data_IF_919005212170
#
_entry.id   IF_919005212170
#
_cell.length_a   1.000
_cell.length_b   1.000
_cell.length_c   1.000
_cell.angle_alpha   90.00
_cell.angle_beta   90.00
_cell.angle_gamma   90.00
#
_symmetry.space_group_name_H-M   'P 1'
#
loop_
_entity.id
_entity.type
_entity.pdbx_description
1 polymer ?
#
# COMPACT_ATOMS: atom_id res chain seq x y z
N UNK A 1 -7.78 -10.85 -6.62
CA UNK A 1 -6.91 -10.02 -6.16
C UNK A 1 -6.30 -10.74 -4.77
N UNK A 2 -5.06 -9.96 -4.30
CA UNK A 2 -4.09 -11.18 -3.29
C UNK A 2 -3.55 -9.88 -2.02
N UNK A 3 -3.21 -9.85 -1.13
CA UNK A 3 -2.56 -9.33 -0.14
C UNK A 3 -1.34 -8.78 -0.62
N UNK A 4 -0.62 -9.56 -1.37
CA UNK A 4 1.04 -9.02 -1.64
C UNK A 4 0.91 -9.87 -3.04
N UNK A 5 2.23 -9.00 -4.05
CA UNK A 5 2.52 -10.37 -4.72
C UNK A 5 3.69 -11.12 -4.57
N UNK A 6 4.15 -11.97 -5.12
CA UNK A 6 5.46 -12.94 -4.62
C UNK A 6 6.63 -12.34 -5.96
N UNK A 7 7.23 -11.83 -5.53
CA UNK A 7 8.37 -11.58 -6.35
C UNK A 7 9.26 -12.98 -5.92
N UNK A 8 9.96 -13.34 -7.45
CA UNK A 8 10.64 -14.55 -7.57
C UNK A 8 12.54 -13.86 -7.85
N UNK A 9 12.74 -13.21 -7.27
CA UNK A 9 14.06 -13.25 -6.87
C UNK A 9 14.52 -12.46 -8.38
N UNK A 10 15.52 -13.17 -9.23
CA UNK A 10 15.64 -12.54 -10.54
C UNK A 10 14.97 -12.07 -11.71
N UNK A 11 14.11 -11.58 -10.96
CA UNK A 11 13.08 -10.78 -12.10
C UNK A 11 13.92 -9.20 -12.39
N UNK A 12 12.62 -9.04 -13.69
CA UNK A 12 13.26 -7.77 -14.14
C UNK A 12 13.31 -6.64 -13.55
N UNK A 13 12.59 -6.72 -12.41
CA UNK A 13 12.85 -5.89 -11.55
C UNK A 13 13.98 -5.50 -10.72
N UNK A 14 15.22 -6.06 -10.96
CA UNK A 14 16.26 -6.29 -10.52
C UNK A 14 16.58 -5.73 -8.64
N UNK A 15 15.47 -6.22 -7.99
CA UNK A 15 15.69 -5.78 -6.25
C UNK A 15 16.11 -7.20 -5.99
N UNK A 16 16.39 -8.07 -6.40
CA UNK A 16 16.51 -9.72 -5.57
C UNK A 16 15.65 -9.72 -4.71
N UNK A 17 14.36 -9.55 -4.60
CA UNK A 17 13.52 -10.16 -3.62
C UNK A 17 13.21 -11.00 -4.14
N UNK A 18 13.11 -11.93 -2.89
CA UNK A 18 11.68 -13.29 -3.07
C UNK A 18 10.73 -13.50 -1.61
N UNK A 19 9.78 -13.99 -2.43
CA UNK A 19 8.83 -14.06 -1.52
C UNK A 19 7.97 -12.49 -1.03
N UNK A 20 7.48 -13.26 0.02
CA UNK A 20 7.15 -11.86 1.06
C UNK A 20 8.34 -11.20 1.93
N UNK A 21 9.07 -10.42 1.07
CA UNK A 21 10.13 -9.84 1.96
C UNK A 21 10.09 -8.61 2.55
N UNK A 22 10.09 -8.74 4.03
CA UNK A 22 10.16 -7.03 4.99
C UNK A 22 11.22 -6.97 5.13
N UNK A 23 11.49 -5.23 4.91
CA UNK A 23 10.09 -4.23 5.18
C UNK A 23 10.15 -3.49 3.48
N UNK A 24 10.65 -3.87 2.87
CA UNK A 24 10.38 -3.10 1.52
C UNK A 24 9.36 -3.24 0.66
N UNK A 25 8.34 -1.87 0.76
CA UNK A 25 7.45 -1.80 -0.32
C UNK A 25 7.28 -1.23 -1.59
N UNK A 26 8.56 -2.13 -2.27
CA UNK A 26 8.55 -1.83 -3.70
C UNK A 26 7.43 -2.51 -4.41
N UNK A 27 6.98 -1.33 -5.65
CA UNK A 27 5.39 -1.90 -6.59
C UNK A 27 5.65 -3.55 -6.94
N UNK A 28 7.07 -4.04 -6.96
CA UNK A 28 6.86 -5.64 -7.52
C UNK A 28 6.13 -6.01 -6.48
N UNK A 29 6.43 -6.02 -5.22
CA UNK A 29 5.95 -6.46 -3.61
C UNK A 29 4.28 -6.12 -3.81
N UNK A 30 4.18 -4.90 -3.60
CA UNK A 30 2.45 -3.98 -3.63
C UNK A 30 2.05 -3.62 -4.36
N UNK A 31 1.79 -3.91 -5.81
CA UNK A 31 1.12 -3.69 -6.95
C UNK A 31 0.27 -5.04 -7.12
N UNK A 32 -0.29 -5.14 -6.37
CA UNK A 32 -1.31 -6.50 -6.26
C UNK A 32 -2.29 -6.51 -7.83
N UNK A 33 -2.76 -7.46 -8.15
CA UNK A 33 -3.34 -7.48 -9.66
C UNK A 33 -5.21 -7.31 -8.94
N UNK A 34 -5.94 -6.43 -9.51
CA UNK A 34 -7.23 -6.53 -9.21
C UNK A 34 -8.07 -6.94 -10.33
N UNK A 35 -9.12 -8.14 -9.93
CA UNK A 35 -10.01 -8.53 -11.53
C UNK A 35 -11.42 -8.51 -10.53
N UNK A 36 -12.26 -8.15 -10.94
CA UNK A 36 -13.61 -8.07 -10.55
C UNK A 36 -14.43 -8.43 -11.89
N UNK A 37 -15.64 -9.50 -11.84
CA UNK A 37 -16.69 -9.68 -12.08
C UNK A 37 -17.92 -9.15 -11.44
N UNK A 38 -18.93 -8.30 -11.74
CA UNK A 38 -19.83 -7.60 -11.30
C UNK A 38 -21.23 -8.60 -12.31
N UNK A 39 -21.94 -9.24 -11.64
CA UNK A 39 -23.08 -9.75 -12.88
C UNK A 39 -24.22 -8.47 -13.47
N UNK A 40 -24.42 -8.66 -15.08
CA UNK A 40 -25.14 -7.61 -15.37
C UNK A 40 -24.13 -6.43 -15.75
N UNK A 41 -22.40 -6.48 -15.62
CA UNK A 41 -21.94 -5.57 -16.05
C UNK A 41 -20.98 -5.70 -17.54
N UNK A 42 -20.80 -5.16 -18.17
CA UNK A 42 -20.16 -5.35 -19.32
C UNK A 42 -19.04 -5.47 -18.49
N UNK A 43 -17.93 -6.57 -19.16
CA UNK A 43 -16.90 -6.74 -19.25
C UNK A 43 -15.55 -6.70 -19.88
N UNK A 44 -14.98 -6.85 -19.93
CA UNK A 44 -13.49 -6.48 -20.33
C UNK A 44 -12.53 -4.95 -20.39
N UNK A 45 -13.19 -4.41 -19.50
CA UNK A 45 -12.87 -3.07 -19.32
C UNK A 45 -11.22 -3.43 -18.47
N UNK A 46 -10.01 -2.32 -18.83
CA UNK A 46 -9.24 -2.28 -18.41
C UNK A 46 -9.11 -0.74 -17.84
N UNK A 47 -9.11 -0.19 -16.17
CA UNK A 47 -9.47 0.77 -15.40
C UNK A 47 -7.72 1.23 -14.98
N UNK A 48 -7.26 2.40 -15.26
CA UNK A 48 -6.15 2.81 -14.80
C UNK A 48 -6.52 4.09 -13.46
N UNK A 49 -6.66 3.51 -12.35
CA UNK A 49 -6.78 4.56 -11.42
C UNK A 49 -6.49 3.87 -10.39
N UNK A 50 -6.02 4.44 -9.43
CA UNK A 50 -5.36 3.68 -8.04
C UNK A 50 -6.08 3.47 -7.09
N UNK A 51 -6.21 2.16 -6.70
CA UNK A 51 -6.99 1.48 -6.07
C UNK A 51 -6.59 0.61 -4.92
N UNK A 52 -7.14 0.29 -3.32
CA UNK A 52 -6.31 -0.16 -2.45
C UNK A 52 -7.32 -1.12 -2.09
N UNK A 53 -6.78 -2.21 -1.35
CA UNK A 53 -7.48 -3.92 -1.21
C UNK A 53 -8.39 -2.87 0.24
N UNK A 54 -8.31 -1.98 0.97
CA UNK A 54 -9.21 -1.31 1.87
C UNK A 54 -10.71 -0.99 1.34
N UNK A 55 -10.80 -1.13 -0.27
CA UNK A 55 -11.72 -0.38 -1.09
C UNK A 55 -12.82 -1.52 -1.67
N UNK A 56 -12.34 -2.64 -1.57
CA UNK A 56 -12.68 -3.71 -1.20
C UNK A 56 -13.94 -4.24 -0.37
N UNK A 57 -14.28 -3.83 0.47
CA UNK A 57 -14.99 -4.07 1.52
C UNK A 57 -16.44 -3.13 1.09
N UNK A 58 -15.81 -1.65 0.68
CA UNK A 58 -17.09 -0.73 0.71
C UNK A 58 -17.61 -1.27 -0.53
N UNK A 59 -16.66 -1.70 -1.63
CA UNK A 59 -17.26 -1.70 -2.88
C UNK A 59 -18.36 -2.81 -2.80
N UNK A 60 -18.19 -4.56 -2.05
CA UNK A 60 -18.77 -5.00 -1.73
C UNK A 60 -20.42 -4.79 -1.42
N UNK A 61 -20.40 -4.48 -0.27
CA UNK A 61 -21.65 -3.50 0.46
C UNK A 61 -22.49 -2.61 -0.62
N UNK A 62 -21.67 -1.93 -1.37
CA UNK A 62 -22.56 -0.80 -2.49
C UNK A 62 -22.88 -1.67 -3.31
N UNK A 63 -21.84 -3.22 -3.88
CA UNK A 63 -22.67 -3.97 -5.04
C UNK A 63 -24.12 -4.70 -4.31
N UNK A 64 -24.29 -4.58 -3.03
CA UNK A 64 -25.21 -5.56 -2.33
C UNK A 64 -26.68 -4.93 -2.48
N UNK A 65 -26.02 -3.41 -2.49
CA UNK A 65 -26.95 -2.42 -1.76
C UNK A 65 -27.25 -2.03 -0.19
N UNK A 66 -26.02 -2.98 0.79
CA UNK A 66 -26.17 -2.74 2.05
C UNK A 66 -25.25 -1.68 2.68
N UNK A 67 -24.69 -0.70 1.63
CA UNK A 67 -24.52 0.97 1.99
C UNK A 67 -25.61 1.75 2.42
N UNK A 68 -25.31 2.40 3.49
CA UNK A 68 -26.95 3.36 3.81
C UNK A 68 -26.74 3.30 5.88
N UNK A 69 -26.99 4.55 5.82
CA UNK A 69 -27.46 5.31 7.61
C UNK A 69 -28.55 4.62 7.83
N UNK A 70 -28.41 3.67 8.83
CA UNK A 70 -29.95 3.11 9.55
C UNK A 70 -30.42 1.76 8.88
N UNK A 71 -29.71 1.34 7.95
CA UNK A 71 -29.66 0.07 7.67
C UNK A 71 -30.18 -1.08 9.08
N UNK A 72 -31.34 -1.65 9.89
CA UNK A 72 -31.26 -2.66 10.43
C UNK A 72 -31.14 -3.46 9.40
N UNK A 73 -29.68 -4.37 9.75
CA UNK A 73 -29.41 -5.88 8.74
C UNK A 73 -30.68 -6.81 8.88
N UNK A 74 -31.44 -6.78 9.81
CA UNK A 74 -32.63 -7.67 10.33
C UNK A 74 -31.94 -8.89 11.21
N UNK A 75 -30.49 -9.20 10.90
CA UNK A 75 -29.93 -10.28 11.86
C UNK A 75 -28.68 -9.69 12.45
N UNK A 76 -29.10 -8.20 13.61
CA UNK A 76 -28.31 -8.19 14.51
C UNK A 76 -26.84 -7.68 14.41
N UNK A 77 -26.54 -7.55 13.32
CA UNK A 77 -25.01 -6.76 13.04
C UNK A 77 -25.23 -5.82 12.72
N UNK A 78 -24.44 -4.91 13.32
CA UNK A 78 -24.51 -3.05 12.85
C UNK A 78 -24.13 -3.16 11.41
N UNK A 79 -24.86 -1.79 10.93
CA UNK A 79 -24.52 -1.90 9.41
C UNK A 79 -23.38 -0.48 9.61
N UNK A 80 -22.35 -0.88 8.86
CA UNK A 80 -21.17 0.43 8.88
C UNK A 80 -21.69 1.66 7.75
N UNK A 81 -21.74 3.25 8.30
CA UNK A 81 -21.81 3.89 7.57
C UNK A 81 -20.39 4.09 6.63
N UNK A 82 -20.31 4.77 5.71
CA UNK A 82 -19.61 5.12 5.05
C UNK A 82 -18.07 5.89 5.56
N UNK A 83 -18.85 6.61 6.66
CA UNK A 83 -17.96 7.24 7.47
C UNK A 83 -16.97 6.33 8.41
N UNK A 84 -17.29 5.09 8.86
CA UNK A 84 -16.32 3.96 9.49
C UNK A 84 -15.26 3.79 8.61
N UNK A 85 -15.14 3.63 6.65
CA UNK A 85 -14.74 3.10 6.35
C UNK A 85 -13.58 3.90 5.91
N UNK A 86 -12.23 3.51 5.53
CA UNK A 86 -11.03 4.21 5.14
C UNK A 86 -10.87 4.25 3.62
N UNK A 87 -11.61 2.90 2.97
CA UNK A 87 -11.95 2.69 1.47
C UNK A 87 -12.83 3.61 0.88
N UNK A 88 -12.69 3.24 -0.21
CA UNK A 88 -14.21 3.83 -1.70
C UNK A 88 -14.68 2.81 -2.14
N UNK A 89 -15.77 2.82 -2.43
CA UNK A 89 -16.78 1.88 -3.38
C UNK A 89 -15.99 2.26 -4.58
N UNK A 90 -15.83 1.25 -5.01
CA UNK A 90 -15.06 1.27 -6.67
C UNK A 90 -16.46 1.22 -7.82
N UNK A 91 -17.66 1.39 -7.33
CA UNK A 91 -18.73 0.80 -8.52
C UNK A 91 -18.65 2.40 -9.00
N UNK A 92 -18.96 3.66 -8.58
CA UNK A 92 -18.84 4.61 -9.71
C UNK A 92 -17.68 4.73 -10.98
N UNK A 93 -16.05 4.30 -10.32
CA UNK A 93 -15.13 4.20 -11.42
C UNK A 93 -15.52 3.07 -12.40
N UNK A 94 -15.43 1.81 -11.90
CA UNK A 94 -16.39 0.67 -12.69
C UNK A 94 -17.35 1.02 -13.70
N UNK A 95 -18.56 1.70 -13.06
CA UNK A 95 -19.41 2.51 -13.99
C UNK A 95 -18.90 3.24 -15.28
N UNK A 96 -17.93 4.30 -14.88
CA UNK A 96 -17.04 5.30 -15.84
C UNK A 96 -17.75 6.57 -15.06
N UNK A 97 -18.74 7.03 -14.01
CA UNK A 97 -18.85 8.05 -13.28
C UNK A 97 -18.04 9.17 -12.95
N UNK A 98 -16.83 8.19 -12.36
CA UNK A 98 -15.58 9.02 -12.38
C UNK A 98 -14.48 8.62 -13.06
N UNK A 99 -13.53 8.97 -13.04
CA UNK A 99 -12.17 8.68 -14.14
C UNK A 99 -11.33 8.25 -12.98
N UNK A 100 -11.34 8.75 -11.88
CA UNK A 100 -10.04 8.47 -10.38
C UNK A 100 -11.27 8.84 -9.43
N UNK A 101 -10.98 7.87 -8.16
CA UNK A 101 -11.10 8.03 -6.75
C UNK A 101 -10.03 8.97 -5.82
N UNK A 102 -8.82 8.68 -6.09
CA UNK A 102 -7.94 8.97 -5.52
C UNK A 102 -6.35 9.59 -5.85
N UNK A 103 -5.62 10.40 -5.81
CA UNK A 103 -4.86 11.00 -6.46
C UNK A 103 -3.26 10.09 -6.09
N UNK A 104 -3.50 9.50 -4.98
CA UNK A 104 -2.26 8.32 -4.48
C UNK A 104 -3.02 7.51 -3.53
N UNK A 105 -1.90 6.34 -3.95
CA UNK A 105 -2.26 4.73 -2.67
C UNK A 105 -0.74 5.29 -1.34
N UNK A 106 -1.50 4.23 -0.44
CA UNK A 106 -0.25 4.26 0.50
C UNK A 106 0.09 2.72 0.79
N UNK A 107 1.25 1.93 0.78
CA UNK A 107 1.51 0.75 0.92
C UNK A 107 2.66 1.08 1.97
N UNK A 108 2.81 -0.15 2.52
CA UNK A 108 4.27 -0.62 3.75
C UNK A 108 3.89 -1.85 4.57
N UNK A 109 4.85 -1.59 5.62
CA UNK A 109 5.18 -2.51 6.73
C UNK A 109 4.74 -1.81 7.65
N UNK A 110 3.62 -2.06 8.92
CA UNK A 110 3.97 -1.26 9.99
C UNK A 110 5.01 -1.09 10.91
N UNK A 111 5.13 -0.38 11.09
CA UNK A 111 6.26 -0.34 12.53
C UNK A 111 8.18 -0.20 11.73
N UNK A 112 8.07 -0.43 10.18
CA UNK A 112 9.21 -0.56 9.32
C UNK A 112 9.30 0.07 8.16
N UNK A 113 8.07 0.76 7.51
CA UNK A 113 8.10 1.23 6.38
C UNK A 113 6.96 1.78 6.15
N UNK A 114 6.83 3.30 5.27
CA UNK A 114 5.41 3.42 4.35
C UNK A 114 6.08 3.95 3.13
N UNK A 115 5.16 3.39 2.02
CA UNK A 115 5.72 4.29 1.03
C UNK A 115 4.09 5.19 0.28
N UNK A 116 4.28 6.14 -0.13
CA UNK A 116 3.60 6.71 -1.22
C UNK A 116 3.51 6.98 -2.43
N UNK A 117 2.69 6.84 -3.11
CA UNK A 117 2.78 6.50 -4.53
C UNK A 117 1.41 7.13 -5.42
N UNK A 118 2.26 8.19 -5.85
CA UNK A 118 1.61 8.64 -6.54
C UNK A 118 1.36 8.41 -8.34
N UNK A 119 0.99 9.22 -9.69
CA UNK A 119 0.90 9.20 -11.16
C UNK A 119 2.66 9.05 -10.93
N UNK A 120 3.13 9.83 -10.57
CA UNK A 120 4.81 10.19 -11.47
C UNK A 120 5.50 9.61 -9.99
N UNK A 121 5.45 9.77 -9.04
CA UNK A 121 6.71 9.61 -8.03
C UNK A 121 6.25 7.78 -6.78
N UNK A 122 7.14 7.38 -6.67
CA UNK A 122 7.07 6.58 -5.54
C UNK A 122 8.29 7.35 -4.48
N UNK A 123 7.75 7.01 -3.10
CA UNK A 123 8.22 7.66 -2.23
C UNK A 123 8.09 6.83 -0.92
N UNK A 124 9.37 6.16 -0.30
CA UNK A 124 9.22 5.12 0.59
C UNK A 124 10.25 5.65 2.04
N UNK A 125 9.73 6.02 3.11
CA UNK A 125 9.74 6.43 4.12
C UNK A 125 9.93 5.07 5.08
N UNK A 126 11.51 4.94 5.68
CA UNK A 126 12.34 4.00 6.04
C UNK A 126 12.33 4.29 7.65
N UNK A 127 11.03 3.93 8.44
CA UNK A 127 10.45 3.84 9.73
C UNK A 127 11.61 3.58 10.72
N UNK A 128 12.75 2.49 10.49
CA UNK A 128 13.00 1.99 11.16
C UNK A 128 14.66 2.42 11.64
N UNK A 129 15.09 3.52 11.11
CA UNK A 129 16.10 4.72 11.40
C UNK A 129 15.81 5.37 12.56
N UNK A 130 14.36 5.47 13.00
CA UNK A 130 14.08 6.53 13.90
C UNK A 130 13.76 5.37 15.05
N UNK A 131 13.50 4.40 15.09
CA UNK A 131 13.35 3.10 16.15
C UNK A 131 13.98 2.90 17.15
N UNK A 132 14.79 3.51 17.48
CA UNK A 132 15.84 3.46 18.60
C UNK A 132 14.59 4.16 20.25
N UNK A 133 13.32 4.46 20.01
CA UNK A 133 12.67 5.01 20.79
C UNK A 133 11.34 3.78 20.79
N UNK A 134 11.22 3.18 19.60
CA UNK A 134 10.31 1.81 19.48
C UNK A 134 10.74 0.86 20.37
N UNK A 135 9.98 0.17 21.57
CA UNK A 135 10.36 -0.97 22.33
C UNK A 135 9.34 -2.15 21.16
N UNK A 136 10.15 -2.74 20.31
CA UNK A 136 9.92 -3.47 19.50
C UNK A 136 10.08 -5.40 20.44
N UNK A 137 10.30 -5.00 21.40
CA UNK A 137 10.76 -6.21 22.13
C UNK A 137 9.34 -6.57 23.05
N UNK A 138 8.35 -6.05 22.60
CA UNK A 138 7.28 -6.14 23.00
C UNK A 138 6.45 -6.98 22.12
N UNK A 139 5.58 -7.81 22.78
CA UNK A 139 4.07 -8.15 21.47
C UNK A 139 3.87 -7.44 21.02
N UNK A 140 3.31 -5.87 21.62
CA UNK A 140 2.99 -4.85 20.80
C UNK A 140 3.48 -4.61 19.64
N UNK A 141 4.86 -4.74 19.61
CA UNK A 141 5.71 -4.44 18.39
C UNK A 141 6.57 -5.47 17.86
N UNK A 142 5.67 -6.25 16.71
CA UNK A 142 6.37 -7.13 16.18
C UNK A 142 7.72 -6.67 15.28
N UNK A 143 7.90 -5.67 15.91
CA UNK A 143 8.75 -4.70 14.27
C UNK A 143 10.55 -5.45 14.70
N UNK A 144 10.84 -5.63 15.72
CA UNK A 144 12.06 -6.14 16.18
C UNK A 144 12.49 -7.39 16.20
N UNK A 145 11.62 -8.32 16.93
CA UNK A 145 11.64 -9.46 16.85
C UNK A 145 11.82 -10.17 15.25
N UNK A 146 11.16 -9.62 14.31
CA UNK A 146 10.82 -9.65 13.07
C UNK A 146 12.43 -9.19 12.47
N UNK A 147 13.30 -8.54 12.75
CA UNK A 147 14.07 -7.98 12.27
C UNK A 147 15.54 -8.69 12.51
N UNK A 148 15.35 -8.77 13.92
CA UNK A 148 16.92 -9.95 14.71
C UNK A 148 16.96 -11.07 14.23
N UNK A 149 15.02 -11.73 13.56
CA UNK A 149 15.22 -13.55 12.97
C UNK A 149 16.14 -13.33 11.95
N UNK A 150 16.87 -13.72 11.76
CA UNK A 150 18.12 -13.98 10.01
C UNK A 150 16.93 -14.99 9.28
N UNK A 151 16.06 -15.41 9.37
CA UNK A 151 15.11 -16.54 8.41
C UNK A 151 14.55 -15.18 7.88
N UNK A 152 14.21 -13.40 8.15
CA UNK A 152 13.73 -12.76 7.45
C UNK A 152 14.33 -11.94 6.46
N UNK A 153 15.56 -11.66 7.39
CA UNK A 153 16.65 -11.32 5.87
C UNK A 153 17.00 -12.00 5.05
N UNK A 154 16.96 -13.50 5.03
CA UNK A 154 16.88 -14.42 3.96
C UNK A 154 15.93 -14.66 2.64
N UNK A 155 15.19 -13.22 3.04
CA UNK A 155 14.08 -13.08 1.65
C UNK A 155 14.92 -12.88 0.20
N UNK A 156 16.07 -12.76 0.53
CA UNK A 156 17.03 -12.37 -0.80
C UNK A 156 17.60 -13.34 -1.43
N UNK A 157 17.66 -13.36 -2.68
CA UNK A 157 18.73 -14.50 -3.76
C UNK A 157 19.68 -14.07 -3.31
N UNK A 158 20.33 -14.70 -1.86
CA UNK A 158 21.61 -14.51 -1.72
C UNK A 158 22.42 -13.41 -1.14
N UNK A 159 21.90 -12.18 -1.16
CA UNK A 159 22.31 -11.19 -0.41
C UNK A 159 21.55 -10.38 0.74
N UNK A 160 22.29 -10.08 2.03
CA UNK A 160 21.57 -9.32 3.10
C UNK A 160 21.12 -7.87 2.50
N UNK A 161 19.77 -7.39 2.03
CA UNK A 161 20.04 -6.35 1.65
C UNK A 161 19.54 -5.25 3.83
N UNK A 162 20.33 -4.84 3.66
CA UNK A 162 20.48 -3.65 4.76
C UNK A 162 19.25 -2.77 4.68
N UNK A 163 18.80 -2.25 5.41
CA UNK A 163 17.62 -1.36 5.54
C UNK A 163 18.45 -0.19 5.22
N UNK A 164 17.98 0.46 4.25
CA UNK A 164 18.48 1.75 3.76
C UNK A 164 18.73 3.14 4.83
N UNK A 165 19.54 3.73 4.95
CA UNK A 165 20.04 4.73 6.05
C UNK A 165 19.39 6.28 5.28
N UNK A 166 19.00 6.49 4.33
CA UNK A 166 18.33 7.47 3.61
C UNK A 166 16.89 7.05 3.10
N UNK A 167 15.63 7.99 3.21
CA UNK A 167 14.18 7.71 2.21
C UNK A 167 14.69 7.32 1.20
N UNK A 168 13.81 6.42 0.55
CA UNK A 168 13.87 7.03 -0.72
C UNK A 168 13.01 7.32 -2.18
N UNK A 169 13.13 7.79 -3.37
CA UNK A 169 12.85 8.68 -4.23
C UNK A 169 12.58 7.99 -5.42
N UNK A 170 11.66 7.43 -6.03
CA UNK A 170 11.61 6.96 -7.32
C UNK A 170 11.07 8.03 -8.09
N UNK A 171 10.96 8.00 -9.50
CA UNK A 171 10.20 8.96 -10.60
C UNK A 171 9.84 7.60 -11.24
N UNK A 172 8.53 7.14 -11.08
CA UNK A 172 7.92 6.40 -11.73
C UNK A 172 7.47 6.05 -13.60
N UNK A 173 7.98 7.55 -14.09
CA UNK A 173 7.83 7.46 -15.23
C UNK A 173 8.92 7.33 -16.68
N UNK A 174 10.08 7.17 -15.24
CA UNK A 174 11.65 6.68 -16.06
C UNK A 174 11.71 5.58 -15.81
N UNK A 175 11.56 5.17 -14.15
CA UNK A 175 12.38 3.96 -13.79
C UNK A 175 11.06 3.18 -12.70
N UNK A 176 10.37 2.47 -13.71
CA UNK A 176 8.98 1.55 -12.89
C UNK A 176 9.20 0.69 -12.46
N UNK A 177 10.68 0.38 -12.22
CA UNK A 177 11.30 -0.77 -11.39
C UNK A 177 11.94 -0.38 -10.28
N UNK A 178 11.91 1.02 -9.76
CA UNK A 178 12.27 1.75 -8.85
C UNK A 178 13.67 1.11 -8.25
N UNK A 179 14.38 1.60 -9.24
CA UNK A 179 15.91 1.05 -9.47
C UNK A 179 17.04 2.46 -9.41
N UNK A 180 16.47 2.91 -9.10
CA UNK A 180 17.22 4.77 -9.26
C UNK A 180 16.95 5.82 -8.22
N UNK A 181 17.47 5.61 -7.09
CA UNK A 181 16.92 6.66 -5.73
C UNK A 181 17.39 7.62 -6.19
N UNK A 182 16.32 8.77 -6.63
CA UNK A 182 17.00 10.40 -6.77
C UNK A 182 16.47 11.28 -5.96
N UNK A 183 16.23 10.62 -4.64
CA UNK A 183 16.19 11.52 -3.65
C UNK A 183 17.03 12.76 -3.25
N UNK A 184 18.17 12.64 -3.34
CA UNK A 184 19.65 13.68 -3.18
C UNK A 184 19.61 15.10 -4.37
N UNK A 185 18.88 13.93 -6.00
CA UNK A 185 18.30 15.26 -7.11
C UNK A 185 16.93 15.84 -6.91
N UNK A 186 15.96 15.49 -5.84
CA UNK A 186 14.44 16.18 -5.79
C UNK A 186 14.03 16.11 -4.39
N UNK A 187 15.35 16.49 -3.32
CA UNK A 187 15.03 16.35 -2.16
C UNK A 187 13.04 17.24 -1.70
N UNK A 188 13.05 18.38 -2.29
CA UNK A 188 11.77 19.26 -2.35
C UNK A 188 10.79 18.34 -2.68
N UNK A 189 10.59 17.70 -3.51
CA UNK A 189 9.87 16.62 -4.01
C UNK A 189 9.70 15.37 -2.36
N UNK A 190 11.00 14.85 -1.97
CA UNK A 190 11.05 13.98 -1.10
C UNK A 190 9.90 14.68 0.27
N UNK A 191 10.33 16.11 0.63
CA UNK A 191 9.79 16.71 1.29
C UNK A 191 8.45 16.86 1.15
N UNK A 192 7.88 17.46 0.21
CA UNK A 192 6.37 17.31 -0.18
C UNK A 192 5.67 15.98 -0.02
N UNK A 193 6.18 15.00 -0.56
CA UNK A 193 5.93 13.41 -0.32
C UNK A 193 5.42 12.78 1.07
N UNK A 194 6.11 12.97 1.59
CA UNK A 194 6.56 12.63 3.42
C UNK A 194 5.73 13.50 4.06
N UNK A 195 5.24 15.13 4.17
CA UNK A 195 4.36 15.81 4.26
C UNK A 195 3.11 15.17 4.05
N UNK A 196 3.21 14.36 2.85
CA UNK A 196 1.63 14.22 2.20
C UNK A 196 1.25 13.14 3.29
N UNK A 197 2.50 12.01 3.09
CA UNK A 197 2.51 10.53 3.80
C UNK A 197 2.23 10.73 5.48
N UNK A 198 2.57 11.97 5.69
CA UNK A 198 2.50 12.18 7.50
C UNK A 198 1.31 12.83 7.93
N UNK A 199 0.23 13.64 6.85
CA UNK A 199 -0.82 13.84 7.26
C UNK A 199 -1.70 12.65 6.97
N UNK A 200 -1.89 12.26 6.21
CA UNK A 200 -2.22 10.70 5.57
C UNK A 200 -2.37 9.74 6.88
N UNK A 201 -1.34 9.41 7.18
CA UNK A 201 -1.64 8.53 8.29
C UNK A 201 -2.00 9.05 9.90
N UNK A 202 -1.80 10.55 10.07
CA UNK A 202 -2.65 11.79 11.12
C UNK A 202 -3.35 11.55 10.90
N UNK A 203 -4.77 11.52 9.79
CA UNK A 203 -6.01 11.52 9.62
C UNK A 203 -6.56 10.15 10.11
N UNK A 204 -5.54 9.01 9.48
CA UNK A 204 -5.72 7.47 10.01
C UNK A 204 -6.22 7.50 11.44
N UNK A 205 -5.49 7.82 12.20
CA UNK A 205 -4.89 7.97 13.87
C UNK A 205 -6.23 8.61 14.03
N UNK A 206 -6.83 9.20 13.81
CA UNK A 206 -8.06 10.36 14.07
C UNK A 206 -9.42 9.94 13.75
N UNK A 207 -9.65 8.77 13.46
CA UNK A 207 -10.85 7.97 12.93
C UNK A 207 -10.76 7.00 13.51
#
# INVERSE_FOLDING_TARGET
>A
TSDHVQPMGKGEHGHGIMRKCRPWPYEELVHVPLLMHIPGMEGGKRIKSFVQNVDLAPTMLDALDLFGEGMDSGYGFPVFGTEDMQGQSLLPLIRGEVDKIRDFVIAGYYGMSWSIITEDYSYIHWILKDASHLDYTSTENPGKETMENEAMWSCTAGAKQEVPDSDDLYDRRTDRFQLNNIINEQPEKATELLRMLKLHIGELKTM
#
